data_IF_116519727250
#
_entry.id   IF_116519727250
#
_cell.length_a   1.000
_cell.length_b   1.000
_cell.length_c   1.000
_cell.angle_alpha   90.00
_cell.angle_beta   90.00
_cell.angle_gamma   90.00
#
_symmetry.space_group_name_H-M   'P 1'
#
loop_
_entity.id
_entity.type
_entity.pdbx_description
1 polymer ?
#
# COMPACT_ATOMS: atom_id res chain seq x y z
N UNK A 1 -14.22 -30.34 11.27
CA UNK A 1 -14.86 -28.51 10.84
C UNK A 1 -13.95 -28.35 10.31
N UNK A 2 -14.51 -28.57 8.69
CA UNK A 2 -13.78 -27.92 7.19
C UNK A 2 -14.05 -26.69 7.23
N UNK A 3 -13.20 -25.62 7.52
CA UNK A 3 -13.41 -24.32 7.08
C UNK A 3 -12.93 -24.27 5.55
N UNK A 4 -13.66 -24.30 4.97
CA UNK A 4 -12.88 -24.54 3.22
C UNK A 4 -12.71 -22.82 3.25
N UNK A 5 -11.50 -22.58 3.19
CA UNK A 5 -11.22 -21.53 2.56
C UNK A 5 -11.87 -21.52 1.10
N UNK A 6 -13.07 -20.41 0.76
CA UNK A 6 -13.18 -20.30 -1.09
C UNK A 6 -12.06 -20.73 -1.76
N UNK A 7 -12.01 -21.61 -2.29
CA UNK A 7 -11.45 -21.85 -3.70
C UNK A 7 -10.87 -20.68 -4.10
N UNK A 8 -10.00 -20.04 -4.45
CA UNK A 8 -9.36 -18.84 -4.56
C UNK A 8 -9.95 -18.81 -6.47
N UNK A 9 -10.55 -17.88 -6.86
CA UNK A 9 -10.86 -17.95 -8.50
C UNK A 9 -9.82 -17.50 -9.08
N UNK A 10 -9.03 -18.58 -9.98
CA UNK A 10 -7.66 -18.76 -10.37
C UNK A 10 -6.94 -17.30 -11.18
N UNK A 11 -8.14 -16.26 -11.25
CA UNK A 11 -7.87 -15.20 -12.10
C UNK A 11 -7.90 -14.03 -10.91
N UNK A 12 -8.07 -14.08 -9.36
CA UNK A 12 -8.37 -12.85 -8.36
C UNK A 12 -6.91 -11.88 -8.63
N UNK A 13 -7.34 -10.78 -8.64
CA UNK A 13 -6.17 -9.87 -8.23
C UNK A 13 -6.47 -9.51 -6.38
N UNK A 14 -4.54 -9.92 -5.75
CA UNK A 14 -4.77 -9.11 -4.48
C UNK A 14 -4.23 -7.76 -4.04
N UNK A 15 -5.08 -7.15 -3.61
CA UNK A 15 -5.44 -5.65 -3.76
C UNK A 15 -4.72 -4.77 -2.29
N UNK A 16 -3.67 -4.24 -2.02
CA UNK A 16 -2.99 -3.05 -1.15
C UNK A 16 -4.29 -2.07 -0.86
N UNK A 17 -4.18 -1.15 0.13
CA UNK A 17 -4.74 -0.50 0.54
C UNK A 17 -4.43 1.14 -0.28
N UNK A 18 -3.94 1.13 -0.64
CA UNK A 18 -2.93 2.23 -1.19
C UNK A 18 -4.12 1.79 -3.29
N UNK A 19 -4.09 0.95 -3.32
CA UNK A 19 -4.61 0.45 -4.45
C UNK A 19 -6.21 0.91 -4.72
N UNK A 20 -6.66 0.65 -3.28
CA UNK A 20 -8.33 0.82 -3.16
C UNK A 20 -8.40 2.51 -3.01
N UNK A 21 -7.83 3.53 -2.44
CA UNK A 21 -7.67 4.46 -2.66
C UNK A 21 -7.37 5.47 -3.73
N UNK A 22 -6.98 4.72 -4.32
CA UNK A 22 -6.44 5.42 -5.80
C UNK A 22 -7.82 5.20 -6.85
N UNK A 23 -8.60 3.85 -6.41
CA UNK A 23 -9.76 3.45 -6.94
C UNK A 23 -10.94 4.53 -6.65
N UNK A 24 -11.26 4.23 -5.51
CA UNK A 24 -12.19 4.81 -4.78
C UNK A 24 -12.77 6.15 -4.57
N UNK A 25 -11.17 6.38 -4.25
CA UNK A 25 -11.12 7.72 -3.41
C UNK A 25 -10.72 9.24 -4.60
N UNK A 26 -9.48 8.90 -5.38
CA UNK A 26 -8.74 9.76 -6.06
C UNK A 26 -9.55 9.69 -7.47
N UNK A 27 -10.36 8.18 -7.85
CA UNK A 27 -10.91 7.92 -9.19
C UNK A 27 -9.80 8.26 -9.98
N UNK A 28 -8.25 7.19 -9.85
CA UNK A 28 -7.51 7.56 -10.92
C UNK A 28 -8.17 6.70 -11.73
N UNK A 29 -7.60 7.02 -13.15
CA UNK A 29 -8.32 6.11 -14.71
C UNK A 29 -7.71 5.12 -14.84
N UNK A 30 -6.26 4.39 -14.14
CA UNK A 30 -5.79 3.85 -14.55
C UNK A 30 -6.70 1.98 -13.20
N UNK A 31 -6.57 2.63 -11.93
CA UNK A 31 -7.21 1.96 -11.52
C UNK A 31 -8.93 1.87 -11.51
N UNK A 32 -9.38 2.89 -11.89
CA UNK A 32 -11.23 2.41 -12.69
C UNK A 32 -10.78 1.22 -13.65
N UNK A 33 -10.00 1.93 -14.40
CA UNK A 33 -10.05 0.90 -15.68
C UNK A 33 -9.58 -1.22 -15.32
N UNK A 34 -8.94 -0.75 -13.77
CA UNK A 34 -8.33 -2.00 -13.42
C UNK A 34 -9.66 -2.69 -12.57
N UNK A 35 -10.67 -2.35 -12.03
CA UNK A 35 -11.67 -2.35 -11.24
C UNK A 35 -13.20 -2.50 -12.02
N UNK A 36 -13.33 -1.48 -13.22
CA UNK A 36 -14.77 -1.62 -13.93
C UNK A 36 -14.75 -2.19 -15.65
N UNK A 37 -13.18 -2.40 -15.99
CA UNK A 37 -13.15 -3.26 -17.19
C UNK A 37 -12.12 -4.26 -16.99
N UNK A 38 -11.82 -4.68 -16.08
CA UNK A 38 -10.75 -6.23 -16.20
C UNK A 38 -11.65 -7.43 -15.00
N UNK A 39 -11.45 -8.02 -16.56
CA UNK A 39 -12.25 -9.40 -15.64
C UNK A 39 -11.76 -10.19 -14.37
N UNK A 40 -10.89 -9.67 -13.82
CA UNK A 40 -10.24 -10.01 -12.99
C UNK A 40 -10.84 -9.61 -11.74
N UNK A 41 -11.32 -10.74 -10.85
CA UNK A 41 -11.57 -10.89 -9.64
C UNK A 41 -10.97 -9.83 -8.00
N UNK A 42 -11.29 -8.88 -7.56
CA UNK A 42 -10.16 -7.80 -7.01
C UNK A 42 -10.72 -8.48 -5.46
N UNK A 43 -9.74 -8.60 -5.15
CA UNK A 43 -9.45 -9.18 -3.47
C UNK A 43 -8.76 -8.36 -2.46
N UNK A 44 -9.11 -8.15 -1.05
CA UNK A 44 -8.23 -7.62 -0.05
C UNK A 44 -8.68 -9.29 1.06
N UNK A 45 -7.64 -8.38 2.06
CA UNK A 45 -7.86 -9.27 3.10
C UNK A 45 -8.66 -8.06 4.35
N UNK A 46 -9.02 -8.88 5.39
CA UNK A 46 -9.46 -7.79 6.47
C UNK A 46 -9.05 -6.89 7.15
N UNK A 47 -7.81 -7.33 6.78
CA UNK A 47 -6.70 -6.27 7.67
C UNK A 47 -6.55 -5.03 6.78
N UNK A 48 -6.64 -5.60 5.48
CA UNK A 48 -6.81 -4.01 4.20
C UNK A 48 -8.01 -3.55 4.41
N UNK A 49 -9.39 -3.93 4.35
CA UNK A 49 -10.31 -3.38 5.28
C UNK A 49 -9.82 -2.14 5.92
N UNK A 50 -9.85 -3.14 7.35
CA UNK A 50 -9.92 -2.50 8.42
C UNK A 50 -8.86 -1.17 8.25
N UNK A 51 -7.81 -1.36 7.51
CA UNK A 51 -6.76 0.28 7.60
C UNK A 51 -7.53 0.77 6.87
N UNK A 52 -8.20 0.52 5.33
CA UNK A 52 -8.63 1.75 4.47
C UNK A 52 -10.03 2.09 5.20
N UNK A 53 -10.82 1.77 6.25
CA UNK A 53 -11.52 2.13 7.26
C UNK A 53 -11.11 3.55 8.30
N UNK A 54 -10.10 2.84 8.55
CA UNK A 54 -9.05 3.81 9.80
C UNK A 54 -8.80 4.94 9.00
N UNK A 55 -8.30 4.84 7.88
CA UNK A 55 -7.44 5.97 7.06
C UNK A 55 -8.40 6.77 7.03
N UNK A 56 -9.71 6.21 5.79
CA UNK A 56 -10.86 7.33 5.49
C UNK A 56 -11.66 7.88 6.85
N UNK A 57 -11.27 7.61 8.04
CA UNK A 57 -12.20 8.05 9.34
C UNK A 57 -11.27 9.16 9.75
N UNK A 58 -10.22 8.84 9.93
CA UNK A 58 -9.15 10.21 10.13
C UNK A 58 -8.70 10.98 8.68
N UNK A 59 -8.88 11.37 7.31
CA UNK A 59 -8.80 11.82 6.09
C UNK A 59 -10.26 12.50 6.77
N UNK A 60 -11.60 11.93 6.98
CA UNK A 60 -12.65 12.64 7.27
C UNK A 60 -12.61 13.59 8.31
N UNK A 61 -12.46 13.11 9.47
CA UNK A 61 -12.12 13.94 10.67
C UNK A 61 -11.37 15.49 10.59
N UNK A 62 -10.14 15.12 9.54
CA UNK A 62 -9.29 16.19 9.04
C UNK A 62 -10.19 17.19 8.06
N UNK A 63 -11.11 16.55 7.34
CA UNK A 63 -11.63 17.81 6.02
C UNK A 63 -13.29 17.94 7.51
N UNK A 64 -13.31 17.11 8.50
CA UNK A 64 -14.24 18.32 8.89
C UNK A 64 -13.78 19.49 9.95
N UNK A 65 -12.31 19.28 10.64
CA UNK A 65 -11.68 20.11 11.16
C UNK A 65 -11.66 21.47 10.22
N UNK A 66 -10.74 21.25 9.18
CA UNK A 66 -10.86 22.17 8.02
C UNK A 66 -12.31 22.79 7.95
N UNK A 67 -13.06 22.07 7.90
CA UNK A 67 -14.57 22.86 7.39
C UNK A 67 -15.36 23.52 8.32
N UNK A 68 -15.15 23.44 9.98
CA UNK A 68 -15.13 24.00 10.98
C UNK A 68 -14.66 25.23 10.93
N UNK A 69 -13.27 24.96 10.56
CA UNK A 69 -12.01 26.23 10.70
C UNK A 69 -12.11 27.07 9.51
N UNK A 70 -12.53 27.06 8.34
CA UNK A 70 -12.49 27.85 7.34
C UNK A 70 -14.08 28.62 7.37
N UNK A 71 -15.33 28.25 8.01
CA UNK A 71 -15.92 28.86 8.96
C UNK A 71 -15.95 29.98 9.40
N UNK A 72 -14.56 29.93 10.13
CA UNK A 72 -14.55 30.72 11.44
C UNK A 72 -13.07 31.72 11.69
N UNK A 73 -12.50 31.28 10.50
CA UNK A 73 -11.25 31.75 10.51
C UNK A 73 -10.43 31.58 9.28
N UNK A 74 -9.42 32.14 9.08
CA UNK A 74 -8.63 31.93 7.69
C UNK A 74 -7.14 31.00 7.76
N UNK A 75 -7.95 30.18 6.64
CA UNK A 75 -7.36 29.28 6.54
C UNK A 75 -5.56 29.27 6.58
N UNK A 76 -5.21 30.38 6.24
CA UNK A 76 -3.63 30.97 6.62
C UNK A 76 -3.30 30.44 7.97
N UNK A 77 -3.73 30.03 8.96
CA UNK A 77 -3.66 29.88 10.22
C UNK A 77 -3.90 28.91 11.00
N UNK A 78 -4.61 27.66 10.51
CA UNK A 78 -4.97 26.64 10.30
C UNK A 78 -3.54 25.37 10.88
N UNK A 79 -3.49 25.46 11.91
CA UNK A 79 -2.48 24.28 12.51
C UNK A 79 -2.60 22.86 13.12
N UNK A 80 -3.26 21.28 12.33
CA UNK A 80 -3.49 20.45 12.33
C UNK A 80 -2.94 19.73 13.92
N UNK A 81 -3.94 19.51 14.40
CA UNK A 81 -4.03 19.07 16.00
C UNK A 81 -3.75 17.67 15.17
N UNK A 82 -3.06 16.55 15.95
CA UNK A 82 -2.92 15.15 16.14
C UNK A 82 -2.38 14.07 14.91
N UNK A 83 -1.64 14.83 14.57
CA UNK A 83 -1.04 14.02 13.40
C UNK A 83 -0.13 13.33 13.68
N UNK A 84 0.10 11.62 13.81
CA UNK A 84 0.79 11.07 14.47
C UNK A 84 1.61 10.30 13.26
N UNK A 85 0.62 10.19 12.00
CA UNK A 85 1.64 9.42 11.00
C UNK A 85 2.53 10.16 9.69
N UNK A 86 3.34 9.76 9.39
CA UNK A 86 3.84 10.05 8.00
C UNK A 86 3.08 10.40 7.03
N UNK A 87 2.49 9.27 6.88
CA UNK A 87 1.40 9.69 5.49
C UNK A 87 -0.02 10.94 5.49
N UNK A 88 -0.19 10.80 6.76
CA UNK A 88 -1.14 11.93 7.26
C UNK A 88 -0.61 13.13 6.98
N UNK A 89 0.62 13.74 7.58
CA UNK A 89 1.57 15.20 7.35
C UNK A 89 1.49 15.45 6.15
N UNK A 90 2.11 14.35 5.09
CA UNK A 90 2.21 14.35 3.81
C UNK A 90 0.48 14.82 2.98
N UNK A 91 -0.14 14.17 3.57
CA UNK A 91 -1.90 14.12 2.37
C UNK A 91 -2.21 15.90 3.48
N UNK A 92 -2.33 15.72 4.57
CA UNK A 92 -2.47 17.62 4.92
C UNK A 92 -1.52 18.33 4.21
N UNK A 93 -0.59 18.49 3.98
CA UNK A 93 0.11 19.48 3.73
C UNK A 93 -0.24 19.31 1.94
N UNK A 94 -0.37 18.44 1.32
CA UNK A 94 -0.78 18.50 -0.29
C UNK A 94 -2.52 19.15 0.13
N UNK A 95 -3.28 18.56 0.49
CA UNK A 95 -4.89 19.21 0.89
C UNK A 95 -5.04 20.55 0.59
N UNK A 96 -3.95 21.17 1.83
CA UNK A 96 -3.65 22.34 2.58
C UNK A 96 -3.15 23.38 1.15
N UNK A 97 -2.25 22.65 0.16
CA UNK A 97 -1.84 23.87 -0.15
C UNK A 97 -3.11 24.26 -1.45
N UNK A 98 -3.74 22.82 -1.77
CA UNK A 98 -4.79 22.71 -2.98
C UNK A 98 -5.60 23.63 -2.53
N UNK A 99 -5.91 23.63 -0.96
CA UNK A 99 -7.38 24.53 -0.65
C UNK A 99 -6.66 26.00 -0.14
N UNK A 100 -5.55 26.53 0.11
CA UNK A 100 -5.41 27.89 0.05
C UNK A 100 -5.30 28.70 -1.24
N UNK A 101 -5.38 27.95 -2.60
CA UNK A 101 -5.65 28.34 -3.64
C UNK A 101 -6.89 29.02 -3.94
N UNK A 102 -8.15 28.51 -2.93
CA UNK A 102 -9.48 28.39 -3.40
C UNK A 102 -9.61 29.57 -2.57
N UNK A 103 -11.12 30.15 -3.06
CA UNK A 103 -11.93 30.93 -2.64
C UNK A 103 -12.75 30.47 -1.01
N UNK A 104 -13.11 30.37 -0.30
CA UNK A 104 -14.08 29.92 0.74
C UNK A 104 -14.98 29.05 0.67
N UNK A 105 -16.25 29.65 -0.64
CA UNK A 105 -17.19 29.14 -0.86
C UNK A 105 -16.61 27.27 -1.45
N UNK A 106 -15.33 27.51 -2.44
CA UNK A 106 -14.76 26.54 -3.35
C UNK A 106 -14.16 25.82 -2.13
N UNK A 107 -13.75 26.00 -1.30
CA UNK A 107 -13.12 25.26 0.15
C UNK A 107 -14.22 24.05 0.42
N UNK A 108 -15.41 25.00 0.74
CA UNK A 108 -16.20 24.46 1.59
C UNK A 108 -16.84 23.04 0.84
N UNK A 109 -16.98 23.36 -0.58
CA UNK A 109 -17.75 22.56 -1.70
C UNK A 109 -16.80 21.52 -1.86
N UNK A 110 -15.34 21.89 -1.88
CA UNK A 110 -14.05 20.78 -2.19
C UNK A 110 -14.40 19.81 -1.15
N UNK A 111 -14.71 19.95 0.21
CA UNK A 111 -13.76 19.33 1.84
C UNK A 111 -15.02 18.45 2.06
N UNK A 112 -16.67 19.62 1.54
CA UNK A 112 -17.51 18.12 1.12
C UNK A 112 -17.67 17.38 0.25
N UNK A 113 -17.01 17.24 -0.99
CA UNK A 113 -16.90 16.50 -1.46
C UNK A 113 -16.10 15.35 -1.47
N UNK A 114 -14.64 15.50 -0.41
CA UNK A 114 -13.75 14.45 -0.35
C UNK A 114 -14.65 13.89 0.82
N UNK A 115 -15.38 14.64 1.65
CA UNK A 115 -15.93 13.40 2.78
C UNK A 115 -16.70 12.82 1.93
N UNK A 116 -18.20 13.53 1.05
CA UNK A 116 -18.84 12.24 0.64
C UNK A 116 -18.22 11.28 -0.25
N UNK A 117 -17.35 11.33 -0.71
CA UNK A 117 -16.34 10.40 -1.35
C UNK A 117 -15.76 9.29 -0.50
N UNK A 118 -15.00 9.90 0.56
CA UNK A 118 -15.02 8.81 1.45
C UNK A 118 -16.02 7.32 1.99
N UNK A 119 -17.34 8.46 2.02
CA UNK A 119 -18.24 8.30 2.28
C UNK A 119 -18.44 6.53 1.36
N UNK A 120 -18.70 7.37 0.42
CA UNK A 120 -19.22 6.09 -0.78
C UNK A 120 -18.13 5.36 -1.30
N UNK A 121 -17.17 5.06 -0.90
CA UNK A 121 -15.85 4.96 -1.45
C UNK A 121 -15.88 3.38 -0.66
N UNK A 122 -16.29 3.47 0.59
CA UNK A 122 -17.22 2.07 2.04
C UNK A 122 -17.81 1.67 1.20
N UNK A 123 -18.93 2.24 1.04
CA UNK A 123 -20.18 1.13 0.43
C UNK A 123 -20.10 0.69 -0.96
N UNK A 124 -19.39 1.09 -1.74
CA UNK A 124 -18.50 1.05 -2.83
C UNK A 124 -17.70 -0.18 -3.05
N UNK A 125 -16.87 -0.12 -1.94
CA UNK A 125 -15.76 -1.22 -1.70
C UNK A 125 -16.37 -2.57 -1.16
N UNK A 126 -16.77 -2.29 0.28
CA UNK A 126 -17.23 -3.17 1.29
C UNK A 126 -18.32 -3.34 1.96
N UNK A 127 -19.54 -2.82 1.05
CA UNK A 127 -21.09 -3.31 1.65
C UNK A 127 -21.43 -4.16 0.33
N UNK A 128 -22.81 -5.16 0.86
CA UNK A 128 -23.36 -6.12 -0.20
C UNK A 128 -23.23 -5.68 -1.51
N UNK A 129 -22.71 -6.58 -2.21
CA UNK A 129 -22.44 -6.28 -4.05
C UNK A 129 -21.21 -5.46 -3.91
N UNK A 130 -20.37 -4.95 -3.59
CA UNK A 130 -19.14 -3.91 -3.35
C UNK A 130 -18.33 -4.98 -4.49
N UNK A 131 -17.74 -4.07 -4.96
CA UNK A 131 -16.40 -4.67 -6.14
C UNK A 131 -15.31 -5.47 -5.29
N UNK A 132 -15.01 -5.39 -4.04
CA UNK A 132 -14.25 -6.59 -3.67
C UNK A 132 -14.84 -7.61 -2.59
N UNK A 133 -14.00 -9.02 -3.21
CA UNK A 133 -13.99 -10.35 -2.21
C UNK A 133 -13.22 -9.88 -0.94
N UNK A 134 -13.67 -9.89 0.14
CA UNK A 134 -12.77 -9.83 1.48
C UNK A 134 -12.32 -11.20 1.95
N UNK A 135 -11.14 -11.62 2.58
CA UNK A 135 -10.95 -12.62 2.85
C UNK A 135 -10.54 -12.58 4.51
N UNK A 136 -11.13 -13.41 5.14
CA UNK A 136 -10.76 -13.71 6.48
C UNK A 136 -9.47 -14.62 6.10
N UNK A 137 -8.39 -13.61 6.49
CA UNK A 137 -7.27 -14.70 6.36
C UNK A 137 -6.63 -14.34 8.04
N UNK A 138 -6.74 -16.05 8.86
CA UNK A 138 -6.32 -16.11 10.29
C UNK A 138 -4.84 -16.35 10.39
N UNK A 139 -5.04 -15.52 11.10
CA UNK A 139 -3.22 -15.38 11.65
C UNK A 139 -2.53 -14.66 10.66
N UNK A 140 -0.46 -14.33 11.25
CA UNK A 140 0.35 -13.61 10.80
C UNK A 140 1.28 -14.95 10.78
N UNK A 141 2.09 -15.43 9.69
CA UNK A 141 3.13 -16.27 9.74
C UNK A 141 4.38 -15.51 10.63
N UNK A 142 4.61 -15.51 11.44
CA UNK A 142 5.70 -14.97 12.41
C UNK A 142 7.39 -15.19 11.75
N UNK A 143 7.39 -16.28 11.39
CA UNK A 143 8.65 -16.45 10.64
C UNK A 143 8.73 -15.67 9.40
N UNK A 144 7.60 -15.42 8.46
CA UNK A 144 7.96 -14.85 7.08
C UNK A 144 7.82 -13.18 7.56
N UNK A 145 7.15 -12.97 8.59
CA UNK A 145 7.49 -11.29 9.32
C UNK A 145 8.59 -11.60 9.30
N UNK A 146 8.99 -11.87 9.85
CA UNK A 146 10.92 -11.93 10.54
C UNK A 146 11.69 -11.76 9.73
N UNK A 147 11.42 -12.52 8.56
CA UNK A 147 12.33 -12.70 6.93
C UNK A 147 11.97 -11.22 6.69
N UNK A 148 11.18 -11.05 6.12
CA UNK A 148 10.13 -9.90 5.45
C UNK A 148 11.10 -8.42 6.46
N UNK A 149 11.11 -8.34 7.46
CA UNK A 149 11.87 -7.16 8.10
C UNK A 149 12.91 -6.76 7.62
N UNK A 150 13.63 -7.74 6.71
CA UNK A 150 15.51 -7.61 6.55
C UNK A 150 14.77 -6.78 5.08
N UNK A 151 14.06 -6.54 4.59
CA UNK A 151 13.59 -5.81 3.16
C UNK A 151 12.46 -4.39 2.85
N UNK A 152 11.46 -4.74 3.90
CA UNK A 152 10.30 -3.93 3.83
C UNK A 152 10.48 -3.22 5.73
N UNK A 153 10.40 -2.17 5.68
CA UNK A 153 10.35 -1.22 6.89
C UNK A 153 8.69 -1.61 7.46
N UNK A 154 8.23 -1.28 6.93
CA UNK A 154 7.17 -0.51 7.20
C UNK A 154 6.27 -1.93 7.62
N UNK A 155 5.75 -2.34 9.08
CA UNK A 155 5.26 -3.76 9.73
C UNK A 155 4.13 -3.52 9.26
N UNK A 156 3.37 -3.14 8.53
CA UNK A 156 2.07 -3.11 8.53
C UNK A 156 1.71 -4.08 6.89
N UNK A 157 3.01 -3.17 5.77
CA UNK A 157 3.25 -3.96 4.46
C UNK A 157 3.58 -5.12 4.62
N UNK A 158 4.34 -5.36 5.53
CA UNK A 158 4.91 -7.06 6.13
C UNK A 158 3.92 -7.60 6.27
N UNK A 159 2.64 -7.83 7.04
CA UNK A 159 1.02 -7.80 7.28
C UNK A 159 0.49 -8.24 6.14
N UNK A 160 0.64 -7.21 5.43
CA UNK A 160 -0.51 -7.20 3.69
C UNK A 160 0.16 -8.35 3.04
N UNK A 161 1.52 -8.08 3.15
CA UNK A 161 2.60 -9.44 2.14
C UNK A 161 2.08 -10.95 2.54
N UNK A 162 2.06 -11.02 4.21
CA UNK A 162 1.87 -12.43 4.81
C UNK A 162 0.42 -12.58 4.15
N UNK A 163 -0.45 -12.16 4.10
CA UNK A 163 -1.70 -12.44 3.48
C UNK A 163 -2.21 -12.54 2.24
N UNK A 164 -1.18 -12.09 1.24
CA UNK A 164 -1.67 -11.74 0.03
C UNK A 164 -0.58 -13.25 -0.46
N UNK A 165 0.61 -13.38 0.36
CA UNK A 165 1.62 -14.86 -0.04
C UNK A 165 0.24 -16.37 0.77
N UNK A 166 -0.47 -15.86 2.19
CA UNK A 166 -1.17 -17.14 2.28
C UNK A 166 -2.66 -17.39 1.12
N UNK A 167 -2.92 -16.29 0.92
CA UNK A 167 -4.10 -16.15 -0.52
C UNK A 167 -3.32 -17.31 -1.77
N UNK A 168 -2.12 -16.77 -2.06
CA UNK A 168 -1.28 -17.25 -3.54
C UNK A 168 -1.65 -18.50 -3.08
N UNK A 169 -0.68 -19.27 -1.80
CA UNK A 169 -0.81 -20.82 -1.44
C UNK A 169 -1.97 -21.27 -1.36
N UNK A 170 -2.67 -20.52 -1.00
CA UNK A 170 -4.27 -21.54 -0.74
C UNK A 170 -5.48 -21.44 -2.44
N UNK A 171 -4.77 -21.15 -3.63
CA UNK A 171 -4.96 -21.05 -4.84
C UNK A 171 -5.37 -19.48 -5.23
N UNK A 172 -5.42 -18.84 -5.04
CA UNK A 172 -5.02 -17.59 -5.73
C UNK A 172 -4.16 -17.34 -6.43
N UNK A 173 -4.29 -16.39 -7.57
CA UNK A 173 -3.76 -16.38 -8.89
C UNK A 173 -2.10 -16.19 -8.30
N UNK A 174 -1.94 -15.34 -7.01
CA UNK A 174 -0.49 -15.20 -6.93
C UNK A 174 0.58 -13.68 -7.26
N UNK A 175 -0.67 -12.96 -7.68
CA UNK A 175 -0.87 -11.69 -8.43
C UNK A 175 -1.07 -10.49 -7.23
N UNK A 176 -0.04 -9.63 -6.66
CA UNK A 176 -0.40 -8.91 -5.44
C UNK A 176 -0.08 -7.20 -6.38
N UNK A 177 -0.98 -6.42 -6.09
CA UNK A 177 -1.11 -5.05 -6.98
C UNK A 177 -0.94 -3.78 -5.72
N UNK A 178 -0.08 -3.27 -5.74
CA UNK A 178 0.54 -2.17 -4.65
C UNK A 178 1.01 -1.02 -5.44
N UNK A 179 0.91 0.02 -5.05
CA UNK A 179 1.23 1.58 -5.32
C UNK A 179 2.41 2.11 -4.50
N UNK A 180 2.78 1.10 -3.55
CA UNK A 180 3.75 1.78 -2.28
C UNK A 180 4.99 1.32 -3.38
N UNK A 181 5.69 2.75 -4.04
CA UNK A 181 7.07 2.76 -4.38
C UNK A 181 8.39 2.39 -3.30
N UNK A 182 7.73 3.11 -2.41
CA UNK A 182 8.74 3.83 -1.34
C UNK A 182 9.29 2.48 -0.62
N UNK A 183 8.14 1.31 0.04
CA UNK A 183 8.92 0.19 0.35
C UNK A 183 8.48 -1.33 -0.38
N UNK A 184 7.39 -1.31 -1.66
CA UNK A 184 7.53 -2.47 -2.05
C UNK A 184 7.92 -2.32 -3.73
N UNK A 185 7.56 -1.32 -3.83
CA UNK A 185 8.29 -1.53 -5.59
C UNK A 185 9.79 -1.29 -5.82
N UNK A 186 10.19 -0.48 -4.73
CA UNK A 186 11.49 0.04 -4.12
C UNK A 186 11.66 1.22 -5.65
N UNK A 187 12.12 3.13 -5.52
CA UNK A 187 11.91 3.80 -6.06
C UNK A 187 13.26 3.74 -6.44
N UNK A 188 13.60 3.64 -8.27
CA UNK A 188 14.91 3.08 -8.96
C UNK A 188 15.67 4.17 -9.10
N UNK A 189 15.95 5.34 -7.92
CA UNK A 189 16.71 6.10 -7.25
C UNK A 189 17.52 5.17 -6.07
N UNK A 190 18.61 4.77 -6.75
CA UNK A 190 20.14 4.10 -5.94
C UNK A 190 20.05 5.41 -4.90
N UNK A 191 19.99 5.08 -3.70
CA UNK A 191 20.78 5.30 -2.69
C UNK A 191 21.64 5.73 -2.58
N UNK A 192 22.37 6.05 -3.81
CA UNK A 192 23.84 6.78 -3.39
C UNK A 192 23.44 7.68 -2.49
N UNK A 193 23.76 7.29 -1.20
CA UNK A 193 24.46 7.81 0.15
C UNK A 193 26.00 8.05 -0.18
N UNK A 194 26.24 8.78 -1.24
CA UNK A 194 27.74 9.28 -1.43
C UNK A 194 28.09 9.45 0.38
N UNK A 195 28.48 8.68 1.09
CA UNK A 195 29.23 8.74 2.37
C UNK A 195 30.79 9.63 1.14
N UNK A 196 30.72 10.77 1.38
CA UNK A 196 31.83 11.27 1.43
C UNK A 196 33.08 10.61 2.14
N UNK A 197 33.73 9.44 2.64
CA UNK A 197 34.69 9.20 3.31
C UNK A 197 35.97 9.14 2.98
N UNK A 198 36.39 10.73 3.18
CA UNK A 198 37.56 11.02 2.91
C UNK A 198 38.59 9.97 3.46
N UNK A 199 40.10 10.14 2.32
CA UNK A 199 40.95 9.77 2.46
C UNK A 199 41.52 9.58 3.87
N UNK A 200 41.49 8.03 4.30
CA UNK A 200 42.71 7.53 5.56
C UNK A 200 42.78 6.06 5.39
N UNK A 201 44.22 6.05 5.25
CA UNK A 201 44.84 4.54 5.49
C UNK A 201 44.32 3.55 6.00
N UNK A 202 44.53 2.59 5.26
CA UNK A 202 45.04 1.27 6.09
C UNK A 202 44.49 0.73 7.02
N UNK A 203 44.13 -0.69 7.37
CA UNK A 203 44.36 -1.77 8.19
C UNK A 203 43.14 -2.16 9.10
N UNK A 204 42.45 -3.29 8.86
CA UNK A 204 41.88 -4.06 9.83
C UNK A 204 39.98 -4.69 9.64
N UNK A 205 39.79 -6.11 9.53
CA UNK A 205 38.93 -6.78 9.79
C UNK A 205 38.01 -6.64 8.00
N UNK A 206 38.35 -7.52 7.34
CA UNK A 206 36.90 -7.54 6.61
C UNK A 206 35.88 -8.57 6.82
N UNK A 207 34.91 -7.87 7.21
CA UNK A 207 33.66 -9.03 7.72
C UNK A 207 33.83 -10.02 7.08
N UNK A 208 33.20 -11.15 7.29
CA UNK A 208 33.10 -12.39 6.99
C UNK A 208 31.99 -12.68 5.61
N UNK A 209 32.44 -13.00 4.29
CA UNK A 209 31.88 -12.78 3.04
C UNK A 209 30.22 -13.51 3.51
N UNK A 210 30.36 -14.18 4.34
CA UNK A 210 28.99 -14.51 4.14
C UNK A 210 27.65 -14.06 5.07
N UNK A 211 28.17 -12.54 5.30
CA UNK A 211 26.95 -11.59 5.79
C UNK A 211 26.34 -11.15 4.59
N UNK A 212 27.51 -10.52 3.76
CA UNK A 212 26.61 -10.24 2.36
C UNK A 212 26.38 -11.10 1.40
N UNK A 213 26.52 -12.28 1.50
CA UNK A 213 25.72 -13.19 0.58
C UNK A 213 24.53 -13.81 1.32
N UNK A 214 24.37 -12.98 2.71
CA UNK A 214 23.08 -13.75 3.75
C UNK A 214 22.09 -12.17 3.28
N UNK A 215 22.96 -10.97 2.70
CA UNK A 215 21.80 -9.69 2.34
C UNK A 215 21.31 -9.87 0.75
N UNK A 216 21.79 -10.82 -0.01
CA UNK A 216 21.48 -10.85 -1.24
C UNK A 216 22.17 -9.82 -1.85
N UNK A 217 22.90 -10.32 -2.78
CA UNK A 217 23.97 -9.28 -3.74
C UNK A 217 22.46 -7.97 -4.22
N UNK A 218 23.54 -6.86 -3.63
CA UNK A 218 23.22 -5.64 -4.48
C UNK A 218 22.39 -5.07 -5.54
N UNK A 219 22.07 -5.73 -6.34
CA UNK A 219 21.57 -5.75 -7.60
C UNK A 219 19.94 -6.13 -7.60
N UNK A 220 19.75 -6.67 -6.54
CA UNK A 220 17.65 -7.16 -6.86
C UNK A 220 16.79 -6.31 -5.90
N UNK A 221 16.04 -6.23 -7.21
CA UNK A 221 14.97 -5.28 -7.08
C UNK A 221 14.38 -5.63 -5.16
N UNK A 222 13.29 -4.72 -5.26
CA UNK A 222 12.45 -4.55 -3.93
C UNK A 222 11.48 -5.91 -4.01
N UNK A 223 11.09 -6.59 -4.97
CA UNK A 223 10.19 -7.26 -5.49
C UNK A 223 10.69 -8.62 -5.22
N UNK A 224 12.27 -9.22 -6.03
CA UNK A 224 12.83 -10.04 -6.03
C UNK A 224 13.23 -10.15 -4.68
N UNK A 225 13.86 -9.68 -4.16
CA UNK A 225 14.40 -10.14 -1.76
C UNK A 225 13.17 -9.98 -1.39
N UNK A 226 11.54 -9.33 -1.76
CA UNK A 226 10.63 -10.26 -0.76
C UNK A 226 10.25 -11.70 -1.66
N UNK A 227 10.34 -11.96 -2.58
CA UNK A 227 10.16 -12.86 -3.48
C UNK A 227 11.16 -14.03 -2.61
N UNK A 228 12.92 -13.72 -2.61
CA UNK A 228 13.83 -14.29 -2.11
C UNK A 228 13.29 -15.08 -0.61
N UNK A 229 12.47 -14.16 0.20
CA UNK A 229 12.22 -13.91 1.43
C UNK A 229 11.11 -15.30 1.62
N UNK A 230 10.27 -15.35 1.00
CA UNK A 230 8.47 -16.09 0.26
C UNK A 230 9.33 -17.36 0.50
N UNK A 231 9.96 -17.42 -0.84
CA UNK A 231 10.37 -19.02 -1.50
C UNK A 231 11.17 -19.73 -0.63
N UNK A 232 12.04 -18.82 0.39
CA UNK A 232 13.01 -19.35 1.48
C UNK A 232 11.96 -19.96 2.11
N UNK A 233 11.11 -19.41 2.75
CA UNK A 233 9.75 -19.87 3.41
C UNK A 233 8.91 -21.14 3.32
N UNK A 234 8.84 -20.98 1.70
CA UNK A 234 7.86 -22.17 1.48
C UNK A 234 8.06 -22.52 -0.39
N UNK A 235 9.00 -22.88 -0.21
CA UNK A 235 9.32 -23.17 -1.90
C UNK A 235 8.84 -22.22 -3.17
N UNK A 236 9.11 -22.58 -4.27
CA UNK A 236 9.51 -21.68 -5.58
C UNK A 236 8.27 -21.69 -6.10
N UNK A 237 6.92 -22.59 -6.01
CA UNK A 237 5.83 -22.31 -6.00
C UNK A 237 5.13 -21.04 -5.34
N UNK A 238 5.49 -20.56 -4.56
CA UNK A 238 4.91 -20.03 -3.19
C UNK A 238 5.18 -18.47 -3.57
N UNK A 239 5.81 -17.82 -4.95
CA UNK A 239 6.45 -16.50 -5.10
C UNK A 239 5.14 -15.47 -5.90
N UNK A 240 5.21 -14.38 -5.70
CA UNK A 240 4.39 -13.70 -5.81
C UNK A 240 4.71 -12.52 -6.83
N UNK A 241 3.74 -12.21 -7.26
CA UNK A 241 3.99 -11.19 -8.56
C UNK A 241 3.20 -9.97 -8.31
N UNK A 242 4.40 -9.13 -8.01
CA UNK A 242 3.99 -7.89 -6.88
C UNK A 242 4.31 -6.48 -7.90
N UNK A 243 3.41 -6.20 -8.40
CA UNK A 243 3.05 -5.04 -9.93
C UNK A 243 2.40 -3.69 -9.07
N UNK A 244 2.39 -2.45 -9.64
CA UNK A 244 1.54 -1.47 -9.94
C UNK A 244 0.56 -2.04 -10.58
N UNK A 245 -0.50 -1.23 -11.02
CA UNK A 245 -1.63 -1.05 -11.56
C UNK A 245 -1.11 -0.90 -13.55
N UNK A 246 -0.44 -0.14 -13.48
CA UNK A 246 0.34 0.49 -15.03
C UNK A 246 1.01 -0.80 -15.19
N UNK A 247 1.69 -1.59 -14.49
CA UNK A 247 2.71 -2.79 -14.68
C UNK A 247 1.56 -3.78 -15.56
N UNK A 248 0.61 -3.67 -14.41
CA UNK A 248 -0.58 -5.04 -14.88
C UNK A 248 -1.42 -4.48 -16.35
N UNK A 249 -1.65 -3.46 -16.41
CA UNK A 249 -2.60 -3.20 -16.95
C UNK A 249 -1.39 -3.64 -18.87
N UNK A 250 -0.18 -2.84 -18.88
CA UNK A 250 0.61 -3.11 -19.88
C UNK A 250 0.81 -4.58 -19.88
N UNK A 251 1.05 -5.39 -19.26
CA UNK A 251 1.08 -6.78 -19.55
C UNK A 251 -0.10 -7.33 -19.98
N UNK A 252 -1.39 -7.82 -19.67
CA UNK A 252 -2.75 -7.64 -20.27
C UNK A 252 -3.08 -7.29 -21.62
N UNK A 253 -2.39 -5.73 -21.73
CA UNK A 253 -2.71 -5.44 -23.13
C UNK A 253 -1.96 -6.07 -24.03
N UNK A 254 -0.93 -6.94 -24.21
CA UNK A 254 -0.35 -8.20 -24.82
C UNK A 254 -0.45 -9.03 -24.97
#
# INVERSE_FOLDING_TARGET
>A
MDESVPEGDVGGLFTDTCVLFAYAVEGEADARKLFEDSPHDKVASERIKREFVSVADRHQDIHRELLEFAATGDLGEYEPAGLHQKNDVRYVIDLYSDLTEMDDVEVVRRLNELINRLEKARDELFETGGVLTILAVDGVDAQLVGLLRGVVENEDDIRVLCDATAWSRNGGSGTFLTEDTEDLLGSDERTGSAVEGGDADESGDELPDSFADFLGSENKSVPERINDQIVSRYDTDSALQILSIEDFLTIEAR
#
